data_IF_245915811002
#
_entry.id   IF_245915811002
#
_cell.length_a   1.000
_cell.length_b   1.000
_cell.length_c   1.000
_cell.angle_alpha   90.00
_cell.angle_beta   90.00
_cell.angle_gamma   90.00
#
_symmetry.space_group_name_H-M   'P 1'
#
loop_
_entity.id
_entity.type
_entity.pdbx_description
1 polymer ?
#
# COMPACT_ATOMS: atom_id res chain seq x y z
N UNK A 1 11.27 -48.35 -3.34
CA UNK A 1 11.41 -47.48 -2.75
C UNK A 1 10.83 -46.80 -3.27
N UNK A 2 11.05 -46.38 -3.13
CA UNK A 2 11.12 -45.84 -2.41
C UNK A 2 10.61 -44.59 -2.67
N UNK A 3 10.98 -44.87 -3.29
CA UNK A 3 10.39 -43.61 -2.92
C UNK A 3 10.32 -42.97 -2.83
N UNK A 4 10.43 -42.83 -3.15
CA UNK A 4 10.24 -41.67 -3.15
C UNK A 4 9.98 -40.90 -3.53
N UNK A 5 10.10 -40.90 -3.14
CA UNK A 5 9.87 -40.15 -3.40
C UNK A 5 9.18 -39.33 -3.40
N UNK A 6 9.37 -40.01 -3.38
CA UNK A 6 9.11 -38.60 -3.44
C UNK A 6 8.77 -37.92 -3.37
N UNK A 7 9.08 -37.74 -3.41
CA UNK A 7 8.61 -36.58 -3.38
C UNK A 7 8.27 -35.65 -3.70
N UNK A 8 8.12 -36.06 -3.24
CA UNK A 8 8.41 -34.92 -3.82
C UNK A 8 7.86 -34.09 -4.09
N UNK A 9 7.61 -34.97 -3.57
CA UNK A 9 7.63 -33.85 -3.86
C UNK A 9 7.27 -32.77 -4.31
N UNK A 10 7.56 -32.73 -3.42
CA UNK A 10 7.33 -31.80 -3.94
C UNK A 10 7.06 -30.83 -3.60
N UNK A 11 6.88 -31.60 -3.64
CA UNK A 11 7.63 -30.29 -3.76
C UNK A 11 6.32 -29.79 -3.79
N UNK A 12 6.96 -29.58 -3.47
CA UNK A 12 7.02 -29.18 -4.05
C UNK A 12 6.49 -27.79 -3.92
N UNK A 13 6.08 -28.29 -3.90
CA UNK A 13 6.05 -27.45 -3.97
C UNK A 13 5.80 -26.57 -3.67
N UNK A 14 5.99 -26.99 -3.90
CA UNK A 14 5.55 -25.51 -3.90
C UNK A 14 5.32 -25.02 -3.53
N UNK A 15 5.09 -24.99 -3.63
CA UNK A 15 5.35 -23.79 -3.66
C UNK A 15 5.09 -23.32 -3.83
N UNK A 16 4.95 -23.45 -4.02
CA UNK A 16 5.11 -22.51 -4.55
C UNK A 16 4.37 -22.21 -4.36
N UNK A 17 4.36 -22.40 -4.16
CA UNK A 17 4.34 -21.10 -5.03
C UNK A 17 3.50 -20.65 -4.66
N UNK A 18 3.76 -20.81 -5.36
CA UNK A 18 3.62 -19.84 -4.76
C UNK A 18 3.54 -18.89 -4.94
N UNK A 19 3.44 -18.90 -4.92
CA UNK A 19 3.58 -17.74 -5.02
C UNK A 19 2.69 -17.38 -5.97
N UNK A 20 2.89 -17.69 -5.77
CA UNK A 20 2.75 -16.96 -6.30
C UNK A 20 2.80 -15.86 -7.22
N UNK A 21 2.04 -16.21 -6.59
CA UNK A 21 2.13 -15.68 -7.36
C UNK A 21 1.38 -14.56 -7.53
N UNK A 22 1.75 -14.68 -7.22
CA UNK A 22 1.57 -14.46 -7.79
C UNK A 22 1.23 -13.11 -8.44
N UNK A 23 0.75 -12.75 -8.57
CA UNK A 23 0.05 -11.16 -8.97
C UNK A 23 1.82 -10.27 -8.81
N UNK A 24 2.63 -10.73 -9.57
CA UNK A 24 3.64 -10.02 -9.30
C UNK A 24 3.75 -8.79 -9.55
N UNK A 25 2.92 -7.72 -10.86
CA UNK A 25 2.62 -6.81 -11.10
C UNK A 25 2.71 -5.64 -9.76
N UNK A 26 1.28 -6.15 -9.22
CA UNK A 26 1.17 -5.13 -7.77
C UNK A 26 2.25 -4.94 -6.87
N UNK A 27 2.97 -5.78 -6.64
CA UNK A 27 3.37 -6.12 -5.84
C UNK A 27 4.97 -5.20 -6.18
N UNK A 28 5.35 -5.07 -7.54
CA UNK A 28 6.44 -4.38 -7.88
C UNK A 28 6.54 -2.98 -7.62
N UNK A 29 4.81 -2.50 -7.88
CA UNK A 29 4.92 -1.35 -7.92
C UNK A 29 4.81 -0.93 -6.42
N UNK A 30 4.40 -1.95 -5.43
CA UNK A 30 4.21 -1.18 -4.22
C UNK A 30 5.76 -1.07 -3.32
N UNK A 31 6.63 -1.85 -4.26
CA UNK A 31 8.13 -1.74 -3.61
C UNK A 31 8.87 -0.32 -4.28
N UNK A 32 8.32 0.27 -5.07
CA UNK A 32 9.19 1.33 -5.63
C UNK A 32 9.10 2.72 -4.34
N UNK A 33 10.03 3.52 -4.23
CA UNK A 33 9.94 4.61 -3.21
C UNK A 33 9.38 5.83 -4.22
N UNK A 34 8.63 6.20 -3.47
CA UNK A 34 8.14 6.37 -1.92
C UNK A 34 6.94 5.44 -1.40
N UNK A 35 6.21 4.69 -2.26
CA UNK A 35 5.90 3.77 -2.02
C UNK A 35 5.70 2.86 -0.97
N UNK A 36 6.98 2.08 -1.67
CA UNK A 36 7.26 0.86 -0.15
C UNK A 36 7.32 1.48 1.23
N UNK A 37 7.44 2.92 1.22
CA UNK A 37 7.88 3.34 2.64
C UNK A 37 6.55 3.86 3.07
N UNK A 38 5.23 3.47 2.39
CA UNK A 38 4.07 3.95 3.11
C UNK A 38 3.31 2.39 3.23
N UNK A 39 2.81 2.17 4.62
CA UNK A 39 2.82 1.37 5.17
C UNK A 39 1.01 0.82 4.96
N UNK A 40 0.88 0.11 4.83
CA UNK A 40 -0.86 -0.53 4.44
C UNK A 40 -1.32 -1.48 5.71
N UNK A 41 -2.43 -0.84 6.19
CA UNK A 41 -2.81 -2.01 7.24
C UNK A 41 -3.06 -3.47 6.91
N UNK A 42 -3.26 -4.00 7.33
CA UNK A 42 -3.42 -5.36 7.80
C UNK A 42 -4.81 -5.91 6.97
N UNK A 43 -4.93 -6.67 6.46
CA UNK A 43 -6.73 -7.08 5.84
C UNK A 43 -7.18 -6.21 5.10
N UNK A 44 -6.39 -5.01 4.21
CA UNK A 44 -7.18 -4.10 3.32
C UNK A 44 -6.30 -4.59 2.44
N UNK A 45 -7.35 -4.89 1.19
CA UNK A 45 -7.27 -4.81 -0.43
C UNK A 45 -7.35 -3.83 -1.47
N UNK A 46 -6.41 -3.73 -1.94
CA UNK A 46 -6.40 -2.74 -3.18
C UNK A 46 -7.19 -2.69 -4.34
N UNK A 47 -7.76 -1.58 -4.76
CA UNK A 47 -8.77 -1.81 -6.07
C UNK A 47 -7.68 -1.35 -6.71
N UNK A 48 -7.61 -2.01 -8.07
CA UNK A 48 -6.53 -2.13 -9.23
C UNK A 48 -6.67 -1.41 -9.97
N UNK A 49 -8.18 -1.40 -10.15
CA UNK A 49 -9.19 -0.54 -10.96
C UNK A 49 -9.16 0.93 -10.61
N UNK A 50 -8.69 1.57 -9.96
CA UNK A 50 -8.77 3.05 -9.56
C UNK A 50 -7.54 3.23 -9.00
N UNK A 51 -6.28 2.32 -9.00
CA UNK A 51 -5.18 2.69 -8.40
C UNK A 51 -4.27 2.85 -10.20
N UNK A 52 -3.10 3.82 -9.81
CA UNK A 52 -2.09 3.81 -11.19
C UNK A 52 -0.85 4.40 -10.45
N UNK A 53 0.05 4.29 -11.48
CA UNK A 53 1.24 4.84 -11.13
C UNK A 53 1.51 5.56 -12.49
N UNK A 54 2.51 6.68 -12.03
CA UNK A 54 2.38 7.59 -13.59
C UNK A 54 3.76 7.98 -13.54
N UNK A 55 4.35 7.70 -14.72
CA UNK A 55 5.96 8.04 -14.44
C UNK A 55 6.29 9.04 -15.90
N UNK A 56 6.90 9.89 -15.95
CA UNK A 56 7.51 11.12 -16.60
C UNK A 56 8.14 10.02 -18.24
N UNK A 57 8.04 11.19 -19.08
CA UNK A 57 8.95 10.65 -20.12
C UNK A 57 10.45 10.03 -19.85
N UNK A 58 11.02 10.88 -18.57
CA UNK A 58 12.58 10.67 -18.34
C UNK A 58 12.54 9.70 -17.25
N UNK A 59 11.45 9.18 -17.01
CA UNK A 59 11.23 7.93 -15.41
C UNK A 59 12.33 8.58 -14.77
N UNK A 60 12.17 9.76 -13.98
CA UNK A 60 12.70 9.85 -13.26
C UNK A 60 11.32 10.50 -11.87
N UNK A 61 10.25 10.63 -12.48
CA UNK A 61 8.78 11.87 -11.97
C UNK A 61 7.98 10.47 -12.14
N UNK A 62 7.35 10.37 -10.69
CA UNK A 62 6.83 9.12 -10.29
C UNK A 62 5.62 9.94 -9.58
N UNK A 63 4.14 9.36 -9.86
CA UNK A 63 2.78 9.95 -8.94
C UNK A 63 1.79 8.79 -9.17
N UNK A 64 1.59 8.66 -7.93
CA UNK A 64 0.77 7.27 -7.82
C UNK A 64 -0.30 7.68 -6.60
N UNK A 65 -1.28 6.90 -7.54
CA UNK A 65 -2.68 6.57 -6.60
C UNK A 65 -3.01 5.36 -6.19
N UNK A 66 -3.07 5.44 -5.04
CA UNK A 66 -4.10 3.60 -4.63
C UNK A 66 -4.69 3.61 -3.54
N UNK A 67 -5.64 2.80 -4.16
CA UNK A 67 -7.10 2.69 -3.04
C UNK A 67 -7.12 1.57 -2.26
N UNK A 68 -7.79 1.69 -1.72
CA UNK A 68 -7.78 0.31 -0.78
C UNK A 68 -8.97 0.36 0.15
N UNK A 69 -9.69 -0.98 0.80
CA UNK A 69 -10.32 -1.01 0.86
C UNK A 69 -10.65 -2.30 2.35
N UNK A 70 -11.37 -1.80 3.30
CA UNK A 70 -11.01 -3.12 4.13
C UNK A 70 -12.31 -2.60 5.36
N UNK A 71 -12.65 -3.92 6.27
CA UNK A 71 -13.54 -3.93 7.27
C UNK A 71 -12.84 -3.38 8.58
N UNK A 72 -12.72 -2.17 8.82
CA UNK A 72 -12.55 -2.05 10.12
C UNK A 72 -12.72 -0.40 10.43
N UNK A 73 -12.52 -0.26 11.55
CA UNK A 73 -13.14 1.25 12.16
C UNK A 73 -12.33 2.37 11.33
N UNK A 74 -12.31 3.62 11.09
CA UNK A 74 -11.95 4.60 10.76
C UNK A 74 -11.04 5.15 11.48
N UNK A 75 -11.77 5.28 12.92
CA UNK A 75 -10.53 5.77 13.57
C UNK A 75 -9.59 4.79 14.41
N UNK A 76 -9.36 3.88 14.16
CA UNK A 76 -8.43 3.06 14.13
C UNK A 76 -7.15 3.09 12.65
N UNK A 77 -8.34 3.01 11.79
CA UNK A 77 -7.02 3.41 10.47
C UNK A 77 -6.29 4.87 10.78
N UNK A 78 -7.09 5.97 11.03
CA UNK A 78 -6.63 6.95 11.38
C UNK A 78 -5.17 6.84 12.65
N UNK A 79 -5.90 6.49 13.12
CA UNK A 79 -4.67 6.26 14.40
C UNK A 79 -2.93 5.67 13.93
N UNK A 80 -3.54 4.42 13.23
CA UNK A 80 -2.29 3.51 12.74
C UNK A 80 -1.63 4.75 11.74
N UNK A 81 -2.30 5.66 10.74
CA UNK A 81 -1.40 6.06 9.83
C UNK A 81 -0.46 7.65 10.71
N UNK A 82 -1.12 7.94 11.95
CA UNK A 82 -0.43 8.92 12.78
C UNK A 82 0.73 8.66 13.14
N UNK A 83 0.65 7.19 13.34
CA UNK A 83 1.83 6.58 14.39
C UNK A 83 2.68 6.09 13.17
N UNK A 84 2.43 5.17 12.20
CA UNK A 84 3.07 4.43 11.04
C UNK A 84 3.98 5.23 10.32
N UNK A 85 3.23 6.83 10.22
CA UNK A 85 3.62 7.47 9.27
C UNK A 85 5.04 8.27 9.75
N UNK A 86 4.72 8.30 11.12
CA UNK A 86 5.55 9.15 11.64
C UNK A 86 7.08 8.29 11.80
N UNK A 87 6.90 6.75 12.30
CA UNK A 87 7.95 5.69 12.79
C UNK A 87 8.30 5.58 11.39
N UNK A 88 8.24 6.08 10.22
CA UNK A 88 9.21 5.54 8.74
C UNK A 88 9.65 6.81 8.39
N UNK A 89 9.84 8.08 9.30
CA UNK A 89 10.38 9.03 9.40
C UNK A 89 9.79 10.19 7.89
N UNK A 90 8.21 10.02 7.84
CA UNK A 90 7.71 11.18 7.44
C UNK A 90 7.22 12.19 8.41
N UNK A 91 6.96 13.54 8.34
CA UNK A 91 6.87 14.43 8.73
C UNK A 91 5.31 14.91 8.42
N UNK A 92 4.96 15.27 9.11
CA UNK A 92 3.06 15.70 8.80
C UNK A 92 3.17 16.98 8.90
N UNK A 93 2.66 17.30 7.91
CA UNK A 93 2.34 18.66 7.36
C UNK A 93 1.23 19.66 7.53
N UNK A 94 0.14 19.01 7.83
CA UNK A 94 -1.21 19.04 8.02
C UNK A 94 -2.05 17.73 8.24
N UNK A 95 -3.21 18.37 9.15
CA UNK A 95 -4.46 17.23 8.86
C UNK A 95 -5.44 18.39 8.85
N UNK A 96 -6.80 17.66 8.23
CA UNK A 96 -7.63 18.47 7.86
C UNK A 96 -8.84 16.93 7.88
N UNK A 97 -9.97 17.87 8.96
CA UNK A 97 -10.80 16.83 9.11
C UNK A 97 -12.48 17.79 8.66
N UNK A 98 -12.77 16.76 7.30
CA UNK A 98 -13.95 17.73 7.26
C UNK A 98 -15.04 16.45 6.96
N UNK A 99 -15.26 15.97 5.31
CA UNK A 99 -16.34 14.87 4.91
C UNK A 99 -15.25 13.72 5.05
N UNK A 100 -14.01 13.80 5.06
CA UNK A 100 -12.83 12.76 5.02
C UNK A 100 -11.76 13.60 5.89
N UNK A 101 -10.82 12.51 6.30
CA UNK A 101 -10.08 12.87 7.25
C UNK A 101 -8.54 12.59 6.26
N UNK A 102 -7.76 13.81 6.02
CA UNK A 102 -6.50 13.87 5.07
C UNK A 102 -5.46 14.23 5.97
N UNK A 103 -4.74 13.20 5.91
CA UNK A 103 -3.03 13.46 6.65
C UNK A 103 -2.41 13.80 5.19
N UNK A 104 -1.46 14.90 5.55
CA UNK A 104 -0.60 15.12 4.60
C UNK A 104 1.08 15.36 5.42
N UNK A 105 1.83 14.51 4.57
CA UNK A 105 3.07 14.03 5.15
C UNK A 105 4.39 14.43 3.77
N UNK A 106 5.60 14.88 4.34
CA UNK A 106 6.30 15.48 3.73
C UNK A 106 7.86 13.93 3.73
N UNK A 107 8.54 13.58 2.91
CA UNK A 107 10.13 13.30 3.42
C UNK A 107 11.14 13.45 2.26
N UNK A 108 12.12 13.63 2.45
CA UNK A 108 13.21 13.55 1.48
C UNK A 108 12.76 14.38 -0.13
N UNK A 109 11.96 15.39 0.17
CA UNK A 109 11.50 15.71 -1.44
C UNK A 109 10.23 14.95 -1.76
N UNK A 110 9.26 14.47 -1.08
CA UNK A 110 8.22 13.82 -1.67
C UNK A 110 7.04 14.14 -0.53
N UNK A 111 6.13 14.27 -1.22
CA UNK A 111 4.84 14.34 -0.45
C UNK A 111 3.47 13.00 -0.57
N UNK A 112 3.36 12.75 0.37
CA UNK A 112 2.26 12.04 0.59
C UNK A 112 1.15 12.42 1.11
N UNK A 113 -0.09 12.23 0.23
CA UNK A 113 -1.47 12.48 0.89
C UNK A 113 -2.00 11.53 1.14
N UNK A 114 -2.39 11.11 2.42
CA UNK A 114 -3.17 9.79 2.80
C UNK A 114 -5.07 10.39 3.34
N UNK A 115 -5.92 9.73 2.06
CA UNK A 115 -7.32 10.35 2.58
C UNK A 115 -8.31 9.13 3.25
N UNK A 116 -9.09 9.14 4.26
CA UNK A 116 -9.70 8.25 4.87
C UNK A 116 -10.89 8.44 4.99
N UNK A 117 -11.66 7.50 4.70
CA UNK A 117 -13.13 7.81 4.69
C UNK A 117 -13.90 6.49 5.08
N UNK A 118 -15.18 6.56 5.38
CA UNK A 118 -15.90 5.36 5.82
C UNK A 118 -17.46 5.40 4.81
N UNK A 119 -17.31 3.97 4.61
CA UNK A 119 -18.70 3.51 3.40
C UNK A 119 -19.22 2.40 3.88
N UNK A 120 -20.30 3.00 4.26
CA UNK A 120 -21.19 1.32 4.94
C UNK A 120 -20.08 0.26 5.67
N UNK A 121 -19.94 1.02 6.53
CA UNK A 121 -19.21 -0.34 7.51
C UNK A 121 -17.56 -0.32 7.10
N UNK A 122 -16.87 0.38 5.78
CA UNK A 122 -16.14 -0.03 5.26
C UNK A 122 -14.85 1.06 5.11
N UNK A 123 -13.90 0.90 5.66
CA UNK A 123 -12.99 2.30 5.50
C UNK A 123 -11.99 2.17 4.43
N UNK A 124 -12.39 2.96 3.40
CA UNK A 124 -11.18 3.53 2.30
C UNK A 124 -10.30 4.36 2.39
N UNK A 125 -8.94 3.76 2.08
CA UNK A 125 -7.62 4.62 2.02
C UNK A 125 -7.21 5.30 0.65
N UNK A 126 -7.06 6.18 0.50
CA UNK A 126 -6.37 6.75 -0.71
C UNK A 126 -5.04 7.19 -0.89
N UNK A 127 -4.00 6.55 -0.78
CA UNK A 127 -3.01 7.06 -1.15
C UNK A 127 -2.25 7.59 -2.23
N UNK A 128 -2.07 8.95 -2.14
CA UNK A 128 -1.55 9.60 -3.08
C UNK A 128 -0.11 9.98 -2.65
N UNK A 129 1.18 9.70 -3.56
CA UNK A 129 2.25 10.08 -3.65
C UNK A 129 3.01 10.69 -4.99
N UNK A 130 4.05 12.10 -4.90
CA UNK A 130 4.86 12.16 -5.81
C UNK A 130 5.85 13.18 -4.66
N UNK A 131 6.79 13.82 -6.38
CA UNK A 131 7.83 15.04 -5.74
C UNK A 131 6.86 16.06 -5.23
N UNK A 132 7.62 16.81 -4.59
CA UNK A 132 7.48 17.91 -3.57
C UNK A 132 7.56 18.91 -4.86
#
# INVERSE_FOLDING_TARGET
MTLFFSGCAEWDLGLNKNTSTIAPAPVTLETAYPFSDIPVPFDFTRDNSKSFIYESGSGTVKIGRFIYTGWENLEKIITFYQNEMINRGWNLINSIKHENYILNYEKEGWVSTITLHSNIGRTIIEIQAGPK
#
